data_IF_496547655083
#
_entry.id   IF_496547655083
#
_cell.length_a   1.000
_cell.length_b   1.000
_cell.length_c   1.000
_cell.angle_alpha   90.00
_cell.angle_beta   90.00
_cell.angle_gamma   90.00
#
_symmetry.space_group_name_H-M   'P 1'
#
loop_
_entity.id
_entity.type
_entity.pdbx_description
1 polymer ?
#
# COMPACT_ATOMS: atom_id res chain seq x y z
N UNK A 1 8.32 74.54 -14.89
CA UNK A 1 8.07 75.82 -14.15
C UNK A 1 7.50 75.54 -13.38
N UNK A 2 8.35 75.40 -12.40
CA UNK A 2 7.81 75.40 -10.28
C UNK A 2 6.68 76.11 -10.11
N UNK A 3 5.70 75.30 -9.26
CA UNK A 3 5.37 75.96 -8.01
C UNK A 3 3.97 75.61 -7.71
N UNK A 4 4.21 75.08 -6.30
CA UNK A 4 4.18 75.12 -4.95
C UNK A 4 2.77 75.05 -4.97
N UNK A 5 1.91 75.07 -4.09
CA UNK A 5 1.55 75.56 -2.89
C UNK A 5 0.67 74.33 -1.91
N UNK A 6 1.03 74.58 -0.44
CA UNK A 6 1.03 73.92 0.55
C UNK A 6 -0.54 74.47 1.10
N UNK A 7 -1.23 73.73 1.49
CA UNK A 7 -2.07 74.69 2.47
C UNK A 7 -2.62 73.14 3.22
N UNK A 8 -2.40 73.24 4.82
CA UNK A 8 -2.74 72.50 5.70
C UNK A 8 -4.25 72.72 6.34
N UNK A 9 -4.73 71.59 6.72
CA UNK A 9 -5.79 71.38 8.00
C UNK A 9 -5.97 70.02 8.12
N UNK A 10 -5.75 70.13 9.74
CA UNK A 10 -5.66 69.04 10.39
C UNK A 10 -7.23 68.49 10.59
N UNK A 11 -7.80 67.31 10.85
CA UNK A 11 -8.73 67.06 11.46
C UNK A 11 -8.77 65.50 11.79
N UNK A 12 -8.50 65.41 13.03
CA UNK A 12 -8.49 64.00 13.42
C UNK A 12 -10.04 63.36 13.22
N UNK A 13 -10.42 62.10 13.14
CA UNK A 13 -11.39 61.28 13.69
C UNK A 13 -11.35 60.10 13.04
N UNK A 14 -11.38 58.91 14.21
CA UNK A 14 -10.75 57.39 13.87
C UNK A 14 -11.55 56.71 13.64
N UNK A 15 -11.82 55.70 12.63
CA UNK A 15 -12.77 54.53 12.38
C UNK A 15 -11.38 53.65 12.10
N UNK A 16 -11.71 52.47 12.46
CA UNK A 16 -10.91 51.09 12.29
C UNK A 16 -11.64 50.60 11.54
N UNK A 17 -11.48 49.97 10.70
CA UNK A 17 -11.59 48.41 9.75
C UNK A 17 -10.46 47.80 9.07
N UNK A 18 -9.62 47.28 9.66
CA UNK A 18 -8.20 46.46 8.87
C UNK A 18 -9.24 45.06 7.87
N UNK A 19 -8.32 45.58 6.83
CA UNK A 19 -8.63 44.31 5.98
C UNK A 19 -7.48 44.46 5.00
N UNK A 20 -6.58 44.14 4.86
CA UNK A 20 -5.20 44.29 4.53
C UNK A 20 -4.56 43.08 3.62
N UNK A 21 -5.10 43.16 2.37
CA UNK A 21 -4.59 42.61 1.03
C UNK A 21 -2.93 42.43 1.29
N UNK A 22 -3.02 41.41 0.55
CA UNK A 22 -1.27 40.38 -0.05
C UNK A 22 -0.35 40.25 1.30
N UNK A 23 0.27 38.85 0.92
CA UNK A 23 1.47 38.58 1.27
C UNK A 23 2.10 37.64 0.00
N UNK A 24 2.83 37.57 -0.85
CA UNK A 24 3.31 36.40 -1.92
C UNK A 24 4.25 35.93 -1.04
N UNK A 25 4.54 34.35 -1.52
CA UNK A 25 5.98 33.93 -1.49
C UNK A 25 6.57 33.53 -0.31
N UNK A 26 7.20 32.40 -0.18
CA UNK A 26 8.07 31.74 -0.91
C UNK A 26 7.65 30.26 -0.57
N UNK A 27 8.64 29.72 -2.60
CA UNK A 27 9.25 28.06 -2.40
C UNK A 27 8.57 27.00 -1.55
N UNK A 28 8.59 26.17 -2.64
CA UNK A 28 8.44 24.54 -2.03
C UNK A 28 7.73 23.76 -2.93
N UNK A 29 8.87 23.11 -3.87
CA UNK A 29 8.83 22.58 -5.26
C UNK A 29 7.23 21.11 -4.97
N UNK A 30 6.39 20.94 -6.02
CA UNK A 30 6.25 20.15 -6.42
C UNK A 30 7.29 19.09 -6.47
N UNK A 31 7.22 18.40 -5.52
CA UNK A 31 7.73 16.52 -5.96
C UNK A 31 7.10 15.19 -5.48
N UNK A 32 6.24 14.55 -6.86
CA UNK A 32 6.21 13.53 -6.74
C UNK A 32 6.90 12.77 -6.06
N UNK A 33 6.28 11.67 -5.45
CA UNK A 33 7.13 10.59 -4.87
C UNK A 33 8.02 11.14 -3.75
N UNK A 34 8.39 10.62 -2.18
CA UNK A 34 8.32 9.17 -1.85
C UNK A 34 7.76 9.00 -0.53
N UNK A 35 7.48 8.39 0.04
CA UNK A 35 7.17 7.81 1.33
C UNK A 35 6.15 7.80 1.69
N UNK A 36 4.75 6.97 1.16
CA UNK A 36 3.61 6.35 1.36
C UNK A 36 3.58 5.99 2.90
N UNK A 37 4.28 6.34 4.26
CA UNK A 37 4.32 5.67 5.31
C UNK A 37 4.06 7.43 6.23
N UNK A 38 3.43 8.34 5.56
CA UNK A 38 2.95 9.63 6.79
C UNK A 38 1.42 9.76 6.77
N UNK A 39 1.01 8.57 5.91
CA UNK A 39 -0.79 9.22 5.62
C UNK A 39 -1.53 8.66 6.44
N UNK A 40 -1.09 7.56 7.73
CA UNK A 40 -1.81 6.68 8.97
C UNK A 40 -2.08 7.64 9.82
N UNK A 41 -1.46 8.87 9.98
CA UNK A 41 -1.84 9.36 11.15
C UNK A 41 -3.25 9.99 11.46
N UNK A 42 -4.22 9.31 11.96
CA UNK A 42 -5.22 9.84 12.69
C UNK A 42 -5.61 11.51 12.64
N UNK A 43 -4.47 12.17 13.83
CA UNK A 43 -3.99 13.47 14.35
C UNK A 43 -3.93 13.92 12.73
N UNK A 44 -3.33 13.96 11.92
CA UNK A 44 -3.21 14.82 10.45
C UNK A 44 -4.09 14.53 9.44
N UNK A 45 -4.76 13.18 9.51
CA UNK A 45 -5.62 12.67 8.35
C UNK A 45 -7.22 13.90 8.28
N UNK A 46 -7.31 13.76 9.81
CA UNK A 46 -8.34 14.62 10.05
C UNK A 46 -8.69 15.98 9.49
N UNK A 47 -7.49 16.94 9.06
CA UNK A 47 -7.79 18.12 8.58
C UNK A 47 -7.97 18.32 6.91
N UNK A 48 -7.59 17.63 6.07
CA UNK A 48 -8.05 17.16 4.58
C UNK A 48 -8.49 16.41 3.93
N UNK A 49 -9.18 15.30 4.22
CA UNK A 49 -10.03 14.53 3.88
C UNK A 49 -11.54 15.27 4.09
N UNK A 50 -11.90 15.78 4.85
CA UNK A 50 -13.27 16.17 4.70
C UNK A 50 -14.15 17.34 3.44
N UNK A 51 -13.91 17.77 2.39
CA UNK A 51 -14.32 18.58 1.71
C UNK A 51 -14.21 17.93 0.04
N UNK A 52 -14.18 16.48 -0.07
CA UNK A 52 -14.44 15.96 -1.38
C UNK A 52 -15.55 14.94 -1.07
N UNK A 53 -16.32 15.15 -1.02
CA UNK A 53 -17.20 14.05 -0.62
C UNK A 53 -18.94 14.96 -0.82
N UNK A 54 -19.02 16.12 -0.51
CA UNK A 54 -20.09 16.92 -0.18
C UNK A 54 -20.65 17.38 -1.12
N UNK A 55 -20.29 17.26 -2.79
CA UNK A 55 -21.07 17.92 -3.60
C UNK A 55 -20.86 16.92 -4.84
N UNK A 56 -21.81 15.39 -4.25
CA UNK A 56 -22.26 14.71 -5.35
C UNK A 56 -23.89 13.86 -4.85
N UNK A 57 -24.75 14.77 -5.89
CA UNK A 57 -26.32 14.60 -5.78
C UNK A 57 -26.94 14.55 -4.30
N UNK A 58 -27.77 14.91 -4.11
CA UNK A 58 -29.29 14.00 -3.52
C UNK A 58 -29.86 13.49 -3.78
N UNK A 59 -29.85 11.85 -2.51
CA UNK A 59 -30.27 10.70 -3.15
C UNK A 59 -29.48 9.58 -4.61
N UNK A 60 -28.75 8.95 -3.09
CA UNK A 60 -28.44 7.64 -3.55
C UNK A 60 -26.78 7.77 -4.11
N UNK A 61 -25.65 7.29 -3.58
CA UNK A 61 -24.65 7.94 -4.03
C UNK A 61 -23.34 8.31 -3.76
N UNK A 62 -23.22 8.58 -2.20
CA UNK A 62 -21.94 9.27 -1.93
C UNK A 62 -21.22 8.40 -0.68
N UNK A 63 -20.67 7.09 -0.82
CA UNK A 63 -19.89 6.26 -0.35
C UNK A 63 -18.57 5.72 -0.77
N UNK A 64 -18.39 5.91 -2.24
CA UNK A 64 -17.54 5.63 -2.68
C UNK A 64 -16.03 6.67 -3.28
N UNK A 65 -16.06 7.31 -2.59
CA UNK A 65 -14.71 8.43 -2.62
C UNK A 65 -14.00 7.94 -1.10
N UNK A 66 -14.43 8.16 0.15
CA UNK A 66 -13.31 7.93 1.10
C UNK A 66 -12.55 6.88 1.66
N UNK A 67 -13.54 5.64 0.76
CA UNK A 67 -13.18 3.86 1.22
C UNK A 67 -11.67 3.61 0.77
N UNK A 68 -11.22 4.55 -0.60
CA UNK A 68 -9.90 3.92 -1.39
C UNK A 68 -9.12 4.73 -0.14
N UNK A 69 -9.38 6.01 0.51
CA UNK A 69 -8.16 6.01 0.93
C UNK A 69 -7.66 5.51 2.48
N UNK A 70 -8.29 4.51 2.99
CA UNK A 70 -8.52 3.34 3.90
C UNK A 70 -7.69 2.24 3.84
N UNK A 71 -7.45 2.10 2.34
CA UNK A 71 -6.58 0.95 1.88
C UNK A 71 -5.34 1.24 2.15
N UNK A 72 -4.86 2.38 1.80
CA UNK A 72 -3.42 2.82 2.34
C UNK A 72 -3.24 2.92 3.65
N UNK A 73 -3.79 2.70 4.71
CA UNK A 73 -3.50 2.32 5.91
C UNK A 73 -4.04 1.00 6.94
N UNK A 74 -4.03 -0.01 5.71
CA UNK A 74 -4.14 -1.20 5.92
C UNK A 74 -3.51 -1.85 6.90
N UNK A 75 -3.55 -2.68 8.40
CA UNK A 75 -2.71 -2.98 8.79
C UNK A 75 -2.44 -4.24 7.51
N UNK A 76 -1.26 -4.46 7.84
CA UNK A 76 -0.65 -5.93 7.08
C UNK A 76 1.05 -6.46 8.05
N UNK A 77 0.09 -7.43 8.28
CA UNK A 77 1.16 -8.07 9.17
C UNK A 77 2.08 -8.62 8.09
N UNK A 78 3.58 -9.10 8.56
CA UNK A 78 4.42 -10.06 7.56
C UNK A 78 5.12 -11.12 8.35
N UNK A 79 5.16 -12.22 8.40
CA UNK A 79 5.98 -13.42 8.99
C UNK A 79 6.92 -14.50 7.74
N UNK A 80 8.02 -14.49 8.12
CA UNK A 80 8.81 -15.24 7.30
C UNK A 80 9.37 -16.51 7.99
N UNK A 81 9.76 -17.50 7.54
CA UNK A 81 10.52 -18.62 8.27
C UNK A 81 11.19 -19.62 7.13
N UNK A 82 12.63 -19.80 7.45
CA UNK A 82 13.56 -20.70 6.39
C UNK A 82 12.31 -22.58 6.52
N UNK A 83 12.27 -22.75 5.59
CA UNK A 83 11.83 -23.88 5.35
C UNK A 83 12.78 -25.09 5.09
N UNK A 84 13.78 -24.91 4.11
CA UNK A 84 15.01 -25.71 3.94
C UNK A 84 16.55 -24.76 4.23
N UNK A 85 17.31 -25.60 4.71
CA UNK A 85 19.04 -24.98 4.68
C UNK A 85 19.45 -24.80 3.04
N UNK A 86 20.61 -23.97 3.02
CA UNK A 86 21.27 -24.21 1.85
C UNK A 86 21.71 -25.07 1.06
N UNK A 87 22.01 -26.32 1.66
CA UNK A 87 22.72 -27.18 1.53
C UNK A 87 21.82 -27.78 0.74
N UNK A 88 20.88 -28.29 1.52
CA UNK A 88 19.18 -28.83 1.18
C UNK A 88 18.91 -28.61 -0.39
N UNK A 89 18.62 -27.11 -0.59
CA UNK A 89 18.26 -27.03 -1.56
C UNK A 89 19.37 -26.42 -2.90
N UNK A 90 20.44 -26.64 -2.47
CA UNK A 90 21.56 -26.76 -3.40
C UNK A 90 21.78 -28.02 -3.95
N UNK A 91 21.63 -28.93 -2.78
CA UNK A 91 22.14 -30.28 -3.48
C UNK A 91 20.51 -31.15 -4.13
N UNK A 92 19.45 -30.34 -3.79
CA UNK A 92 18.06 -30.88 -4.70
C UNK A 92 18.37 -30.43 -6.05
N UNK A 93 19.07 -28.75 -6.14
CA UNK A 93 19.47 -28.44 -7.53
C UNK A 93 20.00 -29.12 -8.39
N UNK A 94 21.71 -29.06 -7.84
CA UNK A 94 22.43 -29.92 -8.50
C UNK A 94 22.01 -31.50 -9.08
N UNK A 95 21.49 -32.10 -8.39
CA UNK A 95 20.46 -33.41 -8.89
C UNK A 95 19.52 -33.34 -9.94
N UNK A 96 18.49 -32.34 -10.27
CA UNK A 96 18.12 -31.58 -11.35
C UNK A 96 18.72 -31.03 -12.18
N UNK A 97 19.91 -30.73 -12.28
CA UNK A 97 20.77 -29.42 -12.92
C UNK A 97 21.86 -30.20 -13.24
N UNK A 98 22.17 -31.78 -13.32
CA UNK A 98 23.60 -32.09 -13.76
C UNK A 98 24.44 -32.08 -12.76
N UNK A 99 24.64 -31.96 -11.67
CA UNK A 99 25.75 -31.42 -10.32
C UNK A 99 26.19 -30.40 -10.41
N UNK A 100 25.53 -29.62 -11.24
CA UNK A 100 25.71 -28.10 -11.43
C UNK A 100 25.08 -27.11 -10.62
N UNK A 101 25.53 -25.94 -10.14
CA UNK A 101 24.77 -24.54 -9.65
C UNK A 101 25.00 -23.63 -10.75
N UNK A 102 23.84 -22.92 -10.73
CA UNK A 102 24.27 -21.60 -12.07
C UNK A 102 25.01 -20.90 -11.21
N UNK A 103 25.64 -19.94 -12.52
CA UNK A 103 26.72 -18.66 -12.45
C UNK A 103 26.15 -17.37 -11.40
N UNK A 104 24.51 -17.30 -11.81
CA UNK A 104 23.71 -16.13 -10.71
C UNK A 104 22.72 -16.89 -9.96
N UNK A 105 22.26 -16.22 -9.02
CA UNK A 105 21.66 -16.40 -7.78
C UNK A 105 20.02 -16.75 -9.41
N UNK A 106 19.36 -17.82 -9.02
CA UNK A 106 18.17 -18.36 -9.15
C UNK A 106 16.51 -18.82 -8.50
N UNK A 107 15.61 -18.42 -8.57
CA UNK A 107 14.71 -18.82 -8.37
C UNK A 107 14.36 -20.11 -8.05
N UNK A 108 14.39 -21.32 -7.90
CA UNK A 108 13.90 -22.44 -8.50
C UNK A 108 12.33 -22.90 -7.97
N UNK A 109 12.05 -22.14 -7.47
CA UNK A 109 10.67 -22.56 -7.33
C UNK A 109 9.81 -21.43 -6.31
N UNK A 110 8.77 -21.21 -7.10
CA UNK A 110 8.04 -20.09 -6.33
C UNK A 110 6.47 -20.58 -6.35
N UNK A 111 5.54 -20.25 -5.24
CA UNK A 111 4.28 -20.43 -5.32
C UNK A 111 3.41 -19.87 -4.50
N UNK A 112 2.56 -19.20 -4.74
CA UNK A 112 1.66 -18.40 -3.98
C UNK A 112 0.12 -19.12 -3.49
N UNK A 113 -0.57 -19.45 -2.43
CA UNK A 113 -1.80 -19.30 -2.33
C UNK A 113 -2.32 -18.36 -1.45
N UNK A 114 -3.40 -17.60 -1.96
CA UNK A 114 -4.43 -17.09 -1.27
C UNK A 114 -5.98 -18.03 -0.22
N UNK A 115 -5.90 -17.06 0.63
CA UNK A 115 -6.80 -17.69 1.77
C UNK A 115 -7.69 -16.72 1.70
N UNK A 116 -8.99 -16.78 1.97
CA UNK A 116 -9.74 -17.76 1.91
C UNK A 116 -10.01 -18.95 0.69
N UNK A 117 -9.67 -18.02 -0.30
CA UNK A 117 -9.67 -18.01 -2.00
C UNK A 117 -9.94 -16.94 -3.00
N UNK A 118 -10.53 -17.34 -4.06
CA UNK A 118 -10.50 -15.41 -5.18
C UNK A 118 -11.66 -14.82 -4.87
N UNK A 119 -12.34 -14.99 -3.69
CA UNK A 119 -13.73 -14.60 -3.41
C UNK A 119 -13.65 -13.82 -2.01
N UNK A 120 -13.33 -12.71 -1.69
CA UNK A 120 -13.14 -12.01 0.14
C UNK A 120 -14.42 -11.17 0.25
N UNK A 121 -14.69 -11.25 1.46
CA UNK A 121 -15.44 -10.29 1.61
C UNK A 121 -15.14 -9.17 2.44
N UNK A 122 -15.53 -7.87 2.72
CA UNK A 122 -14.62 -6.75 3.66
C UNK A 122 -14.66 -6.86 4.67
N UNK A 123 -13.91 -6.77 5.86
CA UNK A 123 -13.87 -7.30 6.83
C UNK A 123 -12.92 -8.80 7.08
N UNK A 124 -13.24 -9.67 6.20
CA UNK A 124 -12.68 -11.13 6.16
C UNK A 124 -11.21 -11.06 6.81
N UNK A 125 -10.90 -11.85 6.96
CA UNK A 125 -9.03 -12.38 7.02
C UNK A 125 -8.75 -12.57 5.95
N UNK A 126 -7.54 -12.32 5.32
CA UNK A 126 -7.17 -12.96 4.19
C UNK A 126 -5.48 -13.20 4.54
N UNK A 127 -4.93 -13.95 4.46
CA UNK A 127 -3.45 -14.86 4.55
C UNK A 127 -2.56 -14.89 2.80
N UNK A 128 -2.09 -14.69 2.59
CA UNK A 128 -1.14 -14.99 1.47
C UNK A 128 -0.03 -15.96 1.84
N UNK A 129 0.10 -16.97 1.22
CA UNK A 129 1.62 -17.45 1.92
C UNK A 129 2.04 -17.64 0.61
N UNK A 130 3.32 -17.01 0.46
CA UNK A 130 4.06 -17.93 -0.23
C UNK A 130 5.42 -18.91 -0.07
N UNK A 131 5.40 -19.54 -1.00
CA UNK A 131 7.01 -20.48 -0.53
C UNK A 131 7.82 -20.34 -1.74
N UNK A 132 9.49 -20.12 -1.43
CA UNK A 132 10.03 -20.02 -2.17
C UNK A 132 11.25 -21.07 -2.45
N UNK A 133 12.09 -21.20 -2.79
CA UNK A 133 13.57 -22.01 -3.09
C UNK A 133 14.50 -20.87 -4.29
N UNK A 134 15.28 -20.60 -3.51
CA UNK A 134 16.30 -19.90 -4.03
C UNK A 134 18.08 -20.72 -3.88
N UNK A 135 18.39 -20.36 -4.99
CA UNK A 135 19.98 -21.23 -5.12
C UNK A 135 21.07 -19.64 -5.70
N UNK A 136 21.98 -20.22 -4.53
CA UNK A 136 23.02 -19.14 -4.90
C UNK A 136 24.27 -19.65 -6.21
N UNK A 137 24.13 -18.51 -6.71
CA UNK A 137 25.19 -18.25 -8.29
C UNK A 137 26.26 -19.03 -7.05
N UNK A 138 27.55 -19.64 -8.49
CA UNK A 138 28.85 -19.87 -8.10
C UNK A 138 29.56 -18.69 -8.57
N UNK A 139 29.28 -17.23 -9.09
CA UNK A 139 29.82 -16.05 -9.50
C UNK A 139 29.32 -15.01 -8.01
N UNK A 140 27.43 -15.05 -8.23
CA UNK A 140 27.25 -14.48 -7.49
C UNK A 140 26.38 -15.21 -6.38
N UNK A 141 26.94 -14.84 -5.29
CA UNK A 141 26.04 -15.47 -3.99
C UNK A 141 25.08 -14.95 -3.71
N UNK A 142 23.63 -15.26 -3.41
CA UNK A 142 22.71 -14.71 -2.71
C UNK A 142 22.87 -14.07 -1.04
N UNK A 143 22.71 -12.58 -1.32
CA UNK A 143 23.12 -11.58 -0.05
C UNK A 143 21.52 -11.06 0.43
N UNK A 144 20.81 -10.57 -0.22
CA UNK A 144 19.02 -11.09 0.54
C UNK A 144 18.16 -11.30 -0.69
N UNK A 145 17.37 -11.75 0.14
CA UNK A 145 16.19 -12.30 -0.07
C UNK A 145 14.76 -11.35 0.73
N UNK A 146 13.94 -10.51 -0.45
CA UNK A 146 13.09 -9.70 0.11
C UNK A 146 11.61 -10.13 -1.19
N UNK A 147 10.50 -10.28 -0.05
CA UNK A 147 9.37 -10.11 -1.11
C UNK A 147 8.91 -9.38 -0.32
N UNK A 148 7.89 -8.70 -1.61
CA UNK A 148 7.21 -7.53 -2.08
C UNK A 148 5.46 -7.99 -2.10
N UNK A 149 4.54 -7.52 -1.14
CA UNK A 149 3.10 -7.52 -1.64
C UNK A 149 2.57 -5.81 -1.70
N UNK A 150 1.91 -6.20 -2.77
CA UNK A 150 1.20 -5.13 -2.90
C UNK A 150 -0.28 -5.39 -3.38
N UNK A 151 -1.18 -4.39 -3.29
CA UNK A 151 -3.12 -4.53 -3.30
C UNK A 151 -2.50 -3.26 -4.43
N UNK A 152 -3.38 -3.54 -5.62
CA UNK A 152 -3.83 -3.29 -6.72
C UNK A 152 -5.20 -3.29 -7.06
N UNK A 153 -6.15 -2.07 -6.96
CA UNK A 153 -7.77 -1.52 -6.53
C UNK A 153 -7.91 -2.14 -8.38
N UNK A 154 -9.43 -1.99 -8.77
CA UNK A 154 -10.10 -2.40 -9.82
C UNK A 154 -9.53 -1.49 -11.12
N UNK A 155 -8.98 -0.50 -10.91
CA UNK A 155 -8.41 0.35 -12.22
C UNK A 155 -6.55 0.26 -12.23
N UNK A 156 -6.37 -1.15 -11.13
CA UNK A 156 -4.66 -0.94 -11.29
C UNK A 156 -4.12 -0.06 -10.54
N UNK A 157 -4.35 0.57 -9.81
CA UNK A 157 -3.70 1.69 -8.71
C UNK A 157 -3.48 1.26 -7.71
N UNK A 158 -2.19 0.76 -7.26
CA UNK A 158 -1.55 0.56 -6.00
C UNK A 158 -2.16 1.23 -4.74
N UNK A 159 -2.58 0.64 -3.69
CA UNK A 159 -3.47 0.97 -2.41
C UNK A 159 -2.85 0.77 -1.18
N UNK A 160 -1.75 -0.34 -1.69
CA UNK A 160 -1.02 -0.86 -0.22
C UNK A 160 0.16 -1.40 -0.36
N UNK A 161 1.06 -1.79 0.34
CA UNK A 161 2.29 -1.98 -0.04
C UNK A 161 3.08 -2.37 1.41
N UNK A 162 3.69 -3.43 1.47
CA UNK A 162 4.24 -4.30 2.54
C UNK A 162 5.53 -4.79 1.63
N UNK A 163 6.77 -5.19 2.15
CA UNK A 163 7.99 -5.50 2.30
C UNK A 163 8.53 -6.97 3.59
N UNK A 164 8.89 -7.60 3.41
CA UNK A 164 9.39 -8.43 4.60
C UNK A 164 10.63 -8.99 3.67
N UNK A 165 12.14 -8.90 4.14
CA UNK A 165 13.20 -9.86 4.15
C UNK A 165 13.18 -11.10 5.42
N UNK A 166 13.51 -12.05 4.06
CA UNK A 166 13.14 -13.38 4.19
C UNK A 166 14.33 -14.11 5.07
N UNK A 167 15.93 -13.51 4.82
CA UNK A 167 17.06 -13.71 5.12
C UNK A 167 17.66 -12.87 6.44
N UNK A 168 16.36 -12.78 7.05
CA UNK A 168 16.98 -12.41 8.39
C UNK A 168 17.64 -13.14 9.29
N UNK A 169 17.85 -14.07 9.46
CA UNK A 169 18.70 -15.73 9.98
C UNK A 169 19.35 -15.67 9.30
N UNK A 170 20.41 -15.29 7.93
CA UNK A 170 21.70 -15.63 6.88
C UNK A 170 20.98 -15.72 5.96
N UNK A 171 22.42 -14.87 5.21
CA UNK A 171 21.97 -15.38 3.59
C UNK A 171 22.90 -16.60 3.17
N UNK A 172 22.38 -16.35 2.04
CA UNK A 172 22.64 -17.50 0.86
C UNK A 172 21.07 -18.19 0.41
N UNK A 173 21.55 -19.35 -0.08
CA UNK A 173 20.67 -20.47 -0.65
C UNK A 173 19.63 -20.66 0.41
N UNK A 174 18.60 -20.68 0.16
CA UNK A 174 17.50 -21.39 0.50
C UNK A 174 15.98 -22.11 0.54
N UNK A 175 15.33 -22.52 0.97
CA UNK A 175 13.76 -22.51 0.57
C UNK A 175 13.11 -22.06 2.06
N UNK A 176 11.71 -20.83 2.31
CA UNK A 176 11.57 -19.89 2.36
C UNK A 176 9.98 -19.86 2.46
N UNK A 177 9.39 -19.74 3.60
CA UNK A 177 7.79 -19.27 3.61
C UNK A 177 7.62 -17.87 3.89
N UNK A 178 6.70 -17.17 3.59
CA UNK A 178 6.49 -16.12 4.06
C UNK A 178 5.00 -15.99 4.19
N UNK A 179 4.42 -15.31 4.55
CA UNK A 179 2.72 -14.82 4.82
C UNK A 179 2.40 -13.47 5.14
N UNK A 180 1.81 -12.68 4.57
CA UNK A 180 1.02 -11.84 4.47
C UNK A 180 -0.27 -12.05 4.97
N UNK A 181 -0.56 -11.45 6.02
CA UNK A 181 -2.35 -11.45 6.97
C UNK A 181 -3.01 -9.57 7.06
N UNK A 182 -3.75 -9.57 6.55
CA UNK A 182 -4.54 -8.52 6.82
C UNK A 182 -5.77 -8.53 6.64
N UNK A 183 -6.81 -7.50 6.51
CA UNK A 183 -7.80 -7.35 6.25
C UNK A 183 -8.82 -6.00 5.31
N UNK A 184 -9.40 -6.39 4.60
CA UNK A 184 -10.15 -5.09 3.60
C UNK A 184 -11.11 -4.57 4.66
N UNK A 185 -10.69 -3.18 4.78
CA UNK A 185 -11.49 -2.61 5.42
C UNK A 185 -13.23 -2.38 5.28
N UNK A 186 -14.17 -1.96 5.84
CA UNK A 186 -15.44 -2.10 5.63
C UNK A 186 -15.58 -0.73 4.74
N UNK A 187 -16.55 -0.32 3.39
CA UNK A 187 -16.73 0.40 2.84
C UNK A 187 -15.52 0.29 1.34
N UNK A 188 -14.78 -0.60 1.17
CA UNK A 188 -13.97 -0.48 -0.12
C UNK A 188 -14.97 -1.21 -1.14
N UNK A 189 -15.00 -0.10 -2.40
CA UNK A 189 -15.77 -0.49 -3.58
C UNK A 189 -15.83 -2.62 -4.04
N UNK A 190 -16.76 -2.55 -4.09
CA UNK A 190 -16.82 -3.84 -4.67
C UNK A 190 -16.01 -3.90 -6.26
N UNK A 191 -15.46 -5.13 -6.61
CA UNK A 191 -14.30 -5.45 -8.17
C UNK A 191 -13.36 -6.37 -7.77
N UNK A 192 -12.78 -6.35 -8.91
CA UNK A 192 -11.26 -7.42 -8.66
C UNK A 192 -10.60 -6.98 -8.35
N UNK A 193 -10.12 -7.04 -7.24
CA UNK A 193 -8.53 -6.41 -7.03
C UNK A 193 -7.52 -7.19 -6.93
N UNK A 194 -6.36 -7.17 -7.10
CA UNK A 194 -5.10 -7.65 -7.59
C UNK A 194 -4.01 -7.96 -7.20
N UNK A 195 -3.69 -8.99 -6.52
CA UNK A 195 -2.48 -8.84 -5.02
C UNK A 195 -1.56 -9.50 -5.89
N UNK A 196 -0.32 -8.65 -5.75
CA UNK A 196 0.68 -8.82 -6.30
C UNK A 196 1.82 -8.95 -5.25
N UNK A 197 2.75 -9.86 -5.92
CA UNK A 197 3.78 -10.39 -4.70
C UNK A 197 4.91 -10.76 -5.79
N UNK A 198 6.17 -10.16 -5.42
CA UNK A 198 7.26 -10.10 -6.02
C UNK A 198 8.48 -10.17 -4.99
N UNK A 199 8.93 -11.14 -5.47
CA UNK A 199 10.46 -11.89 -5.16
C UNK A 199 11.57 -11.17 -5.45
N UNK A 200 11.98 -10.67 -4.69
CA UNK A 200 13.81 -10.04 -5.08
C UNK A 200 14.69 -10.62 -4.60
N UNK A 201 15.88 -11.01 -5.63
CA UNK A 201 17.04 -11.63 -4.85
C UNK A 201 17.67 -11.05 -4.90
N UNK A 202 18.72 -9.83 -4.27
CA UNK A 202 19.80 -8.89 -4.26
C UNK A 202 19.56 -7.88 -4.39
N UNK A 203 18.13 -7.15 -4.27
CA UNK A 203 17.76 -6.25 -4.74
C UNK A 203 16.70 -6.16 -6.28
N UNK A 204 17.13 -7.38 -7.41
CA UNK A 204 16.98 -7.92 -8.61
C UNK A 204 15.06 -8.27 -8.62
N UNK A 205 14.26 -8.02 -9.01
CA UNK A 205 12.75 -8.59 -9.16
C UNK A 205 12.87 -10.03 -9.97
N UNK A 206 12.85 -10.95 -9.52
CA UNK A 206 13.31 -12.62 -9.75
C UNK A 206 12.22 -13.44 -9.83
N UNK A 207 10.89 -13.35 -9.20
CA UNK A 207 9.65 -13.25 -9.61
C UNK A 207 8.25 -12.87 -9.48
N UNK A 208 7.13 -12.80 -9.80
CA UNK A 208 6.09 -12.48 -9.65
C UNK A 208 4.77 -12.88 -9.60
N UNK A 209 3.97 -12.70 -8.70
CA UNK A 209 2.33 -13.73 -8.80
C UNK A 209 1.46 -12.19 -8.51
N UNK A 210 0.77 -12.42 -10.02
CA UNK A 210 -1.11 -11.65 -9.61
C UNK A 210 -1.40 -12.43 -9.55
N UNK A 211 -2.28 -12.27 -7.99
CA UNK A 211 -3.35 -13.37 -7.65
C UNK A 211 -4.39 -12.03 -7.62
N UNK A 212 -5.85 -12.80 -8.79
CA UNK A 212 -7.05 -11.70 -8.68
C UNK A 212 -7.75 -12.27 -7.61
N UNK A 213 -8.29 -11.03 -7.22
CA UNK A 213 -9.56 -11.32 -5.82
C UNK A 213 -10.63 -10.50 -6.09
N UNK A 214 -11.82 -11.12 -6.07
CA UNK A 214 -13.17 -10.52 -6.02
C UNK A 214 -13.85 -10.39 -4.72
N UNK A 215 -13.82 -8.61 -4.59
CA UNK A 215 -14.09 -8.16 -3.18
C UNK A 215 -16.04 -8.54 -3.27
N UNK A 216 -16.59 -8.92 -2.66
CA UNK A 216 -17.98 -8.79 -2.28
C UNK A 216 -18.65 -8.28 -1.38
N UNK A 217 -19.79 -7.70 -0.63
CA UNK A 217 -20.03 -7.46 0.28
C UNK A 217 -20.92 -8.42 0.90
N UNK A 218 -20.67 -8.41 1.75
CA UNK A 218 -21.91 -9.15 3.36
C UNK A 218 -22.49 -8.98 3.55
N UNK A 219 -23.83 -9.55 2.69
CA UNK A 219 -25.44 -8.40 2.82
C UNK A 219 -25.93 -9.10 4.22
N UNK A 220 -25.45 -10.04 4.97
CA UNK A 220 -25.93 -9.97 6.52
C UNK A 220 -25.48 -9.17 7.48
N UNK A 221 -24.63 -8.25 6.80
CA UNK A 221 -24.37 -7.08 8.47
C UNK A 221 -24.98 -5.89 8.35
N UNK A 222 -25.50 -5.42 7.42
CA UNK A 222 -26.41 -4.29 7.19
C UNK A 222 -27.59 -4.23 7.38
N UNK A 223 -28.31 -5.36 8.04
CA UNK A 223 -30.06 -6.07 8.15
C UNK A 223 -29.89 -5.25 9.66
N UNK A 224 -28.97 -5.33 10.62
CA UNK A 224 -29.46 -5.00 12.40
C UNK A 224 -29.79 -3.91 12.19
N UNK A 225 -29.99 -2.98 11.54
CA UNK A 225 -29.74 -1.50 11.87
C UNK A 225 -31.42 -0.74 11.33
N UNK A 226 -32.53 -1.36 11.00
CA UNK A 226 -33.35 -0.65 10.64
C UNK A 226 -34.72 -2.15 10.84
N UNK A 227 -35.07 -1.63 12.26
CA UNK A 227 -36.38 -1.97 12.65
C UNK A 227 -36.74 -1.25 13.93
N UNK A 228 -37.24 0.02 13.12
CA UNK A 228 -37.87 0.92 13.87
C UNK A 228 -39.42 0.92 13.74
N UNK A 229 -39.82 0.03 14.65
CA UNK A 229 -41.12 -0.48 14.74
C UNK A 229 -42.11 1.09 14.85
N UNK A 230 -42.92 1.42 13.72
CA UNK A 230 -43.89 2.70 14.30
C UNK A 230 -45.10 1.81 14.46
N UNK A 231 -45.56 2.04 15.89
CA UNK A 231 -47.10 2.06 16.36
C UNK A 231 -47.36 3.49 17.15
#
# INVERSE_FOLDING_TARGET
MNRRLMRSATTTFLVAFILSSCASMPGGDQSAADDSSSACNPLVGAGIGAVVGAIANKGKGAVVGAAVGALGCMAINAMSKQTKPASQVESDFRKNNKGTLPAEPVVSAYQVVVQPGPTIAAGQPVTITSTSEVVSGTVTPVTEIREEFALLDPSGKEQAKKSKVLTEKGAGSGGYENQFNFKLPQGVPQGAYTIRTTLYVNGAAASTNDSKVQLVFNARESATGRMVAAR
#
